data_IF_002703059167
#
_entry.id   IF_002703059167
#
_cell.length_a   1.000
_cell.length_b   1.000
_cell.length_c   1.000
_cell.angle_alpha   90.00
_cell.angle_beta   90.00
_cell.angle_gamma   90.00
#
_symmetry.space_group_name_H-M   'P 1'
#
loop_
_entity.id
_entity.type
_entity.pdbx_description
1 polymer ?
#
# COMPACT_ATOMS: atom_id res chain seq x y z
N UNK A 1 -2.09 12.94 -20.86
CA UNK A 1 -1.16 11.56 -20.45
C UNK A 1 -1.68 11.27 -19.18
N UNK A 2 -2.37 9.98 -18.94
CA UNK A 2 -2.51 9.47 -17.69
C UNK A 2 -1.73 9.90 -16.85
N UNK A 3 -2.12 10.58 -14.96
CA UNK A 3 -1.00 10.83 -14.43
C UNK A 3 -0.26 9.45 -14.02
N UNK A 4 1.30 9.34 -13.26
CA UNK A 4 1.76 8.11 -13.25
C UNK A 4 0.99 7.94 -11.87
N UNK A 5 1.19 6.31 -11.54
CA UNK A 5 0.12 5.52 -10.45
C UNK A 5 1.37 5.07 -9.85
N UNK A 6 1.09 5.01 -8.29
CA UNK A 6 2.35 5.08 -7.59
C UNK A 6 1.33 3.67 -6.76
N UNK A 7 1.40 2.50 -6.65
CA UNK A 7 0.74 1.06 -5.60
C UNK A 7 1.65 1.57 -4.06
N UNK A 8 0.95 1.72 -3.58
CA UNK A 8 1.24 1.88 -1.79
C UNK A 8 1.36 0.72 -1.16
N UNK A 9 2.67 0.30 -0.84
CA UNK A 9 2.45 -1.13 -0.01
C UNK A 9 2.44 -0.78 0.98
N UNK A 10 1.57 -2.07 2.20
CA UNK A 10 0.99 -1.61 3.22
C UNK A 10 1.89 -1.56 4.30
N UNK A 11 3.32 -2.20 3.89
CA UNK A 11 4.30 -1.68 4.97
C UNK A 11 4.67 -0.33 5.25
N UNK A 12 4.76 0.46 4.09
CA UNK A 12 4.96 1.61 4.10
C UNK A 12 4.08 2.42 5.26
N UNK A 13 2.51 2.17 5.13
CA UNK A 13 1.41 2.85 5.59
C UNK A 13 1.87 2.12 7.27
N UNK A 14 2.07 1.01 7.37
CA UNK A 14 2.28 0.67 8.72
C UNK A 14 3.62 1.29 9.12
N UNK A 15 4.66 1.69 8.76
CA UNK A 15 5.47 2.49 9.11
C UNK A 15 5.27 3.91 9.88
N UNK A 16 4.37 4.63 9.17
CA UNK A 16 3.57 5.41 9.63
C UNK A 16 3.08 5.75 10.72
N UNK A 17 1.88 4.62 10.60
CA UNK A 17 0.77 4.26 11.19
C UNK A 17 1.08 3.83 12.58
N UNK A 18 2.50 3.14 12.86
CA UNK A 18 2.74 3.05 14.17
C UNK A 18 4.06 3.74 14.29
N UNK A 19 4.33 4.70 13.87
CA UNK A 19 5.37 5.80 14.05
C UNK A 19 6.95 4.76 14.19
N UNK A 20 6.97 4.31 13.26
CA UNK A 20 8.00 3.44 13.57
C UNK A 20 9.35 4.22 13.58
N UNK A 21 10.10 3.86 14.96
CA UNK A 21 11.21 4.94 14.76
C UNK A 21 12.99 4.76 13.82
N UNK A 22 12.63 3.94 12.76
CA UNK A 22 14.05 3.56 11.76
C UNK A 22 13.28 3.83 10.54
N UNK A 23 11.57 3.98 10.17
CA UNK A 23 11.47 3.69 8.97
C UNK A 23 10.42 4.82 8.45
N UNK A 24 9.14 5.17 9.25
CA UNK A 24 8.71 6.37 9.36
C UNK A 24 8.95 7.39 8.35
N UNK A 25 9.90 8.13 8.98
CA UNK A 25 10.40 9.44 8.17
C UNK A 25 10.89 9.03 6.43
N UNK A 26 11.55 7.97 6.40
CA UNK A 26 11.47 7.29 5.09
C UNK A 26 10.30 6.84 3.90
N UNK A 27 9.52 7.03 4.63
CA UNK A 27 8.17 5.89 4.37
C UNK A 27 7.34 6.83 3.97
N UNK A 28 7.39 8.55 4.77
CA UNK A 28 6.56 9.73 4.90
C UNK A 28 7.07 10.69 3.62
N UNK A 29 8.97 10.49 3.37
CA UNK A 29 9.15 11.30 2.15
C UNK A 29 8.60 10.33 1.00
N UNK A 30 8.96 9.10 1.08
CA UNK A 30 8.99 8.47 -0.27
C UNK A 30 7.06 8.91 -0.54
N UNK A 31 6.32 8.73 0.16
CA UNK A 31 4.44 9.07 -0.20
C UNK A 31 4.50 10.69 -0.53
N UNK A 32 5.58 11.63 0.02
CA UNK A 32 5.54 12.87 -0.08
C UNK A 32 5.84 13.33 -2.14
N UNK A 33 6.65 12.32 -2.18
CA UNK A 33 7.68 12.21 -3.64
C UNK A 33 6.72 11.88 -4.59
N UNK A 34 5.92 11.03 -4.18
CA UNK A 34 5.37 9.72 -4.86
C UNK A 34 3.84 10.83 -5.00
N UNK A 35 3.30 11.36 -4.47
CA UNK A 35 2.21 12.18 -4.35
C UNK A 35 2.43 13.26 -4.89
N UNK A 36 3.47 14.44 -5.32
CA UNK A 36 4.22 15.74 -6.11
C UNK A 36 4.07 14.78 -7.70
N UNK A 37 4.33 13.64 -7.69
CA UNK A 37 4.59 13.30 -9.26
C UNK A 37 3.45 12.68 -9.97
N UNK A 38 2.56 11.78 -9.43
CA UNK A 38 1.26 10.89 -9.14
C UNK A 38 0.51 10.96 -8.48
N UNK A 39 -0.31 10.05 -8.72
CA UNK A 39 -1.63 9.23 -8.06
C UNK A 39 -1.73 8.48 -6.81
N UNK A 40 -1.15 8.16 -5.50
CA UNK A 40 -0.92 6.94 -4.51
C UNK A 40 -1.97 6.45 -4.91
N UNK A 41 -1.74 5.08 -5.16
CA UNK A 41 -2.72 3.64 -5.05
C UNK A 41 -3.06 2.58 -4.20
N UNK A 42 -4.14 2.30 -4.12
CA UNK A 42 -4.24 1.20 -3.24
C UNK A 42 -5.35 0.12 -3.39
N UNK A 43 -5.33 -1.04 -3.26
CA UNK A 43 -6.14 -1.84 -3.76
C UNK A 43 -6.48 -2.48 -2.62
N UNK A 44 -7.64 -3.55 -2.86
CA UNK A 44 -8.18 -4.84 -1.51
C UNK A 44 -7.44 -5.20 -0.16
N UNK A 45 -6.27 -5.60 -1.17
CA UNK A 45 -5.64 -6.09 -0.30
C UNK A 45 -4.82 -5.49 0.71
N UNK A 46 -4.22 -4.47 -0.18
CA UNK A 46 -3.49 -3.59 1.00
C UNK A 46 -4.27 -2.75 2.35
N UNK A 47 -5.86 -2.58 1.27
CA UNK A 47 -6.92 -1.94 2.12
C UNK A 47 -7.30 -2.84 3.27
N UNK A 48 -7.51 -4.41 3.11
CA UNK A 48 -7.73 -5.31 4.27
C UNK A 48 -6.70 -5.84 5.33
N UNK A 49 -5.06 -5.54 4.75
CA UNK A 49 -3.78 -5.44 5.52
C UNK A 49 -3.81 -4.47 6.67
N UNK A 50 -4.10 -3.21 6.12
CA UNK A 50 -3.93 -2.44 6.96
C UNK A 50 -5.29 -2.19 8.03
N UNK A 51 -6.26 -2.69 7.42
CA UNK A 51 -7.43 -2.96 8.24
C UNK A 51 -7.16 -4.11 9.52
N UNK A 52 -6.28 -5.13 8.95
CA UNK A 52 -5.80 -6.40 10.22
C UNK A 52 -5.46 -5.54 11.26
N UNK A 53 -4.89 -4.31 11.43
CA UNK A 53 -4.70 -3.40 12.77
C UNK A 53 -5.67 -2.30 13.33
N UNK A 54 -6.46 -2.12 12.76
CA UNK A 54 -7.81 -1.14 13.11
C UNK A 54 -8.97 -1.79 13.83
N UNK A 55 -9.34 -1.19 14.83
CA UNK A 55 -10.47 -1.37 15.64
C UNK A 55 -12.43 -1.48 15.12
N UNK A 56 -11.90 -0.73 13.86
CA UNK A 56 -13.23 -0.66 12.67
C UNK A 56 -12.91 -0.23 11.36
N UNK A 57 -13.66 0.26 11.27
CA UNK A 57 -13.93 0.68 9.42
C UNK A 57 -13.78 1.97 9.53
N UNK A 58 -14.58 2.33 10.57
CA UNK A 58 -14.01 4.07 10.38
C UNK A 58 -13.07 4.59 10.92
N UNK A 59 -12.07 4.03 11.45
CA UNK A 59 -10.48 4.27 12.16
C UNK A 59 -9.86 3.80 10.60
N UNK A 60 -9.89 2.74 9.47
CA UNK A 60 -9.34 2.47 8.44
C UNK A 60 -9.72 3.08 7.14
N UNK A 61 -10.97 3.62 7.79
CA UNK A 61 -11.18 5.01 6.57
C UNK A 61 -10.30 6.37 6.33
N UNK A 62 -10.01 6.64 8.13
CA UNK A 62 -9.74 7.71 8.48
C UNK A 62 -7.94 7.41 8.54
N UNK A 63 -7.39 6.68 7.97
CA UNK A 63 -6.07 6.16 7.95
C UNK A 63 -6.04 6.11 6.30
N UNK A 64 -6.89 6.01 5.33
CA UNK A 64 -6.82 5.63 4.22
C UNK A 64 -8.15 6.63 3.46
N UNK A 65 -7.62 7.71 3.49
CA UNK A 65 -8.97 9.29 3.42
C UNK A 65 -8.85 8.58 1.52
N UNK A 66 -9.92 8.85 0.76
CA UNK A 66 -10.12 8.49 -0.22
C UNK A 66 -9.45 9.95 -1.01
N UNK A 67 -9.30 11.31 -0.80
CA UNK A 67 -8.85 12.23 -0.90
C UNK A 67 -7.48 12.17 -1.55
N UNK A 68 -6.76 11.25 -0.45
CA UNK A 68 -5.20 10.90 -0.53
C UNK A 68 -4.78 9.60 -1.67
N UNK A 69 -5.73 8.42 -1.02
CA UNK A 69 -5.10 7.29 -1.61
C UNK A 69 -6.59 6.82 -2.67
N UNK A 70 -6.31 6.75 -4.06
CA UNK A 70 -7.34 6.00 -4.66
C UNK A 70 -7.55 4.58 -4.40
N UNK A 71 -8.56 3.88 -4.80
CA UNK A 71 -8.72 2.69 -4.74
C UNK A 71 -9.10 1.85 -6.00
N UNK A 72 -7.73 0.99 -6.07
CA UNK A 72 -8.39 0.36 -7.61
C UNK A 72 -8.84 -1.17 -7.31
N UNK A 73 -9.34 -1.39 -8.12
CA UNK A 73 -9.81 -2.76 -8.26
C UNK A 73 -8.58 -3.84 -8.15
N UNK A 74 -8.17 -4.85 -7.42
CA UNK A 74 -7.28 -5.77 -7.96
C UNK A 74 -7.98 -7.22 -9.20
N UNK A 75 -7.64 -7.21 -10.21
CA UNK A 75 -8.05 -8.02 -11.17
C UNK A 75 -7.23 -9.43 -11.06
N UNK A 76 -8.07 -10.69 -10.81
CA UNK A 76 -7.67 -11.84 -10.65
C UNK A 76 -6.09 -12.05 -11.11
N UNK A 77 -5.93 -11.84 -12.59
CA UNK A 77 -4.96 -12.15 -13.37
C UNK A 77 -3.51 -11.93 -12.65
N UNK A 78 -3.86 -10.33 -12.58
CA UNK A 78 -2.90 -9.96 -11.28
C UNK A 78 -2.18 -10.70 -9.99
N UNK A 79 -3.48 -10.99 -9.40
CA UNK A 79 -2.89 -11.94 -7.94
C UNK A 79 -2.63 -12.94 -8.43
N UNK A 80 -3.00 -13.98 -9.26
CA UNK A 80 -2.07 -15.32 -10.28
C UNK A 80 -0.78 -15.06 -10.04
N UNK A 81 -0.43 -13.85 -10.78
CA UNK A 81 0.89 -13.32 -10.86
C UNK A 81 1.65 -13.21 -9.67
N UNK A 82 1.10 -12.44 -9.24
CA UNK A 82 1.88 -12.29 -7.22
C UNK A 82 2.10 -13.85 -6.82
N UNK A 83 1.29 -14.58 -7.31
CA UNK A 83 1.26 -15.70 -6.37
C UNK A 83 2.37 -16.84 -7.49
N UNK A 84 2.55 -16.34 -8.51
CA UNK A 84 3.79 -16.86 -9.18
C UNK A 84 5.08 -16.08 -8.84
N UNK A 85 4.88 -14.88 -8.74
CA UNK A 85 6.30 -14.29 -7.71
C UNK A 85 6.82 -14.43 -6.57
N UNK A 86 5.63 -15.39 -5.76
CA UNK A 86 6.22 -15.87 -4.60
C UNK A 86 6.26 -16.95 -4.30
N UNK A 87 5.73 -17.75 -4.98
CA UNK A 87 6.70 -18.52 -4.93
C UNK A 87 7.75 -19.29 -6.19
N UNK A 88 8.19 -18.54 -6.79
CA UNK A 88 9.56 -17.89 -7.14
C UNK A 88 10.87 -17.32 -5.97
N UNK A 89 10.60 -16.63 -5.33
CA UNK A 89 10.82 -16.06 -4.21
C UNK A 89 11.28 -17.06 -3.36
N UNK A 90 10.26 -18.16 -3.11
CA UNK A 90 10.28 -19.20 -2.18
C UNK A 90 11.39 -20.53 -2.72
N UNK A 91 11.30 -20.39 -3.96
CA UNK A 91 12.28 -21.41 -4.60
C UNK A 91 13.87 -20.79 -4.57
N UNK A 92 13.68 -19.56 -4.14
CA UNK A 92 15.16 -19.08 -4.30
C UNK A 92 15.71 -18.54 -2.84
N UNK A 93 15.00 -19.38 -1.95
CA UNK A 93 14.85 -19.34 -0.61
C UNK A 93 14.75 -17.83 0.27
N UNK A 94 14.51 -16.66 -0.56
CA UNK A 94 14.86 -15.38 0.15
C UNK A 94 15.49 -14.41 -0.72
#
# INVERSE_FOLDING_TARGET
MTPTEWLVDTNVLIDIIHDDPIFAEVSIQALEKCAATGVLVINPVIYGEVGAICDSLEELNSLLPVETFRRDDLIWEASFLAGQAFRRYRKNKG
#
